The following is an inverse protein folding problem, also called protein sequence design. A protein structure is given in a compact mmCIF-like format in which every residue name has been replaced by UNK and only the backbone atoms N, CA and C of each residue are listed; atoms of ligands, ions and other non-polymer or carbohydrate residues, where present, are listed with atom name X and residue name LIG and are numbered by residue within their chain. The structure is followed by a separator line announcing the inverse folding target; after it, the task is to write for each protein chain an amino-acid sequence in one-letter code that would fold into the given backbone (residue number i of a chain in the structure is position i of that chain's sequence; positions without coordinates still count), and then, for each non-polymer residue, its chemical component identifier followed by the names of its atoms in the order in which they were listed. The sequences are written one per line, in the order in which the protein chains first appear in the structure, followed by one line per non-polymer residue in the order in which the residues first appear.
data_IF_442011911031
#
_entry.id   IF_442011911031
#
_cell.length_a   1.000
_cell.length_b   1.000
_cell.length_c   1.000
_cell.angle_alpha   90.00
_cell.angle_beta   90.00
_cell.angle_gamma   90.00
#
_symmetry.space_group_name_H-M   'P 1'
#
loop_
_entity.id
_entity.type
_entity.pdbx_description
1 polymer ?
#
# COMPACT_ATOMS: atom_id res chain seq x y z
N UNK A 1 4.06 -21.69 75.85
CA UNK A 1 2.27 -21.08 75.67
C UNK A 1 2.43 -19.90 74.88
N UNK A 2 2.46 -20.11 73.29
CA UNK A 2 2.01 -19.24 72.20
C UNK A 2 1.27 -19.76 71.25
N UNK A 3 0.21 -20.16 71.20
CA UNK A 3 -0.43 -20.43 69.55
C UNK A 3 -0.26 -19.82 68.67
N UNK A 4 0.13 -19.82 67.50
CA UNK A 4 -0.09 -19.91 66.46
C UNK A 4 -0.76 -20.50 65.28
N UNK A 5 -1.98 -19.94 64.90
CA UNK A 5 -2.98 -20.36 64.14
C UNK A 5 -2.39 -20.30 62.63
N UNK A 6 -2.80 -21.47 62.11
CA UNK A 6 -3.35 -21.63 60.49
C UNK A 6 -4.22 -21.10 60.02
N UNK A 7 -3.95 -20.04 58.63
CA UNK A 7 -5.00 -19.72 58.42
C UNK A 7 -4.60 -20.69 56.79
N UNK A 8 -5.57 -21.50 56.31
CA UNK A 8 -5.67 -22.26 55.12
C UNK A 8 -6.39 -21.53 54.39
N UNK A 9 -5.71 -20.53 53.12
CA UNK A 9 -6.86 -20.24 52.35
C UNK A 9 -6.94 -21.15 51.40
N UNK A 10 -8.41 -21.61 51.27
CA UNK A 10 -8.69 -22.35 50.29
C UNK A 10 -8.87 -21.80 48.67
N UNK A 11 -7.64 -21.74 47.84
CA UNK A 11 -8.06 -21.19 46.96
C UNK A 11 -9.48 -22.16 45.57
N UNK A 12 -10.29 -21.78 45.73
CA UNK A 12 -11.37 -22.85 44.72
C UNK A 12 -10.90 -22.28 43.13
N UNK A 13 -10.08 -23.22 42.39
CA UNK A 13 -10.01 -23.56 41.10
C UNK A 13 -10.63 -23.23 39.65
N UNK A 14 -10.79 -21.93 39.35
CA UNK A 14 -11.93 -21.59 38.54
C UNK A 14 -11.20 -21.94 37.28
N UNK A 15 -11.52 -23.09 36.80
CA UNK A 15 -10.96 -23.19 35.41
C UNK A 15 -12.08 -22.30 34.44
N UNK A 16 -10.29 -22.14 34.06
CA UNK A 16 -10.68 -20.42 32.51
C UNK A 16 -11.49 -21.06 31.84
N UNK A 17 -12.82 -20.29 31.39
CA UNK A 17 -13.22 -20.29 29.82
C UNK A 17 -12.26 -21.01 28.84
N UNK A 18 -13.19 -21.77 28.14
CA UNK A 18 -12.35 -21.93 26.79
C UNK A 18 -12.95 -20.75 26.05
N UNK A 19 -10.85 -20.36 25.19
CA UNK A 19 -10.67 -19.48 24.52
C UNK A 19 -12.26 -19.33 23.51
N UNK A 20 -12.85 -18.32 23.42
CA UNK A 20 -13.97 -17.81 22.07
C UNK A 20 -13.35 -18.48 21.15
N UNK A 21 -14.08 -19.01 20.34
CA UNK A 21 -13.28 -19.05 19.06
C UNK A 21 -13.03 -17.83 17.72
N UNK A 22 -11.85 -17.09 17.70
CA UNK A 22 -11.35 -16.05 17.02
C UNK A 22 -12.16 -16.44 15.57
N UNK A 23 -12.98 -15.08 15.21
CA UNK A 23 -13.61 -15.15 14.24
C UNK A 23 -12.23 -14.89 13.18
N UNK A 24 -12.12 -15.70 12.49
CA UNK A 24 -11.12 -15.51 11.36
C UNK A 24 -11.62 -14.41 10.58
N UNK A 25 -10.47 -13.25 10.57
CA UNK A 25 -10.76 -11.80 9.82
C UNK A 25 -10.67 -12.41 8.33
N UNK A 26 -12.23 -12.42 7.63
CA UNK A 26 -12.04 -12.92 6.45
C UNK A 26 -11.20 -12.00 5.55
N UNK A 27 -10.32 -11.50 5.64
CA UNK A 27 -9.53 -10.35 5.17
C UNK A 27 -7.93 -10.92 5.53
N UNK A 28 -7.47 -12.16 6.01
CA UNK A 28 -6.39 -12.51 6.23
C UNK A 28 -5.78 -13.86 5.31
N UNK A 29 -5.01 -13.09 4.55
CA UNK A 29 -4.18 -13.75 3.37
C UNK A 29 -4.77 -13.20 2.18
N UNK A 30 -6.00 -12.07 1.98
CA UNK A 30 -6.15 -11.53 0.71
C UNK A 30 -5.19 -10.49 0.44
N UNK A 31 -4.73 -10.58 -0.64
CA UNK A 31 -3.69 -9.67 -1.83
C UNK A 31 -5.17 -8.39 -2.22
N UNK A 32 -4.36 -7.43 -2.13
CA UNK A 32 -5.02 -6.07 -2.57
C UNK A 32 -4.86 -5.94 -4.35
N UNK A 33 -5.75 -5.95 -4.88
CA UNK A 33 -5.46 -5.80 -6.05
C UNK A 33 -4.99 -4.39 -6.03
N UNK A 34 -3.99 -4.01 -7.52
CA UNK A 34 -3.45 -2.52 -7.82
C UNK A 34 -3.16 -2.67 -9.00
N UNK A 35 -3.54 -1.62 -9.61
CA UNK A 35 -3.14 -1.18 -11.14
C UNK A 35 -2.91 0.47 -11.22
N UNK A 36 -1.16 0.58 -11.78
CA UNK A 36 -1.42 1.91 -12.29
C UNK A 36 -2.05 2.11 -13.92
N UNK A 37 -2.00 3.32 -14.08
CA UNK A 37 -2.59 3.90 -14.98
C UNK A 37 -2.09 5.31 -15.36
N UNK A 38 -2.07 5.32 -16.60
CA UNK A 38 -1.36 6.68 -17.34
C UNK A 38 -2.26 6.91 -18.45
N UNK A 39 -2.71 8.18 -18.46
CA UNK A 39 -3.21 9.04 -19.41
C UNK A 39 -3.01 10.19 -19.76
N UNK A 40 -3.02 9.98 -21.16
CA UNK A 40 -1.79 11.49 -22.30
C UNK A 40 -2.90 12.92 -21.59
N UNK A 41 -1.88 14.06 -21.03
CA UNK A 41 -2.72 15.25 -20.73
C UNK A 41 -1.86 16.30 -21.49
N UNK A 42 -2.07 17.37 -21.60
CA UNK A 42 -1.15 18.52 -21.82
C UNK A 42 0.18 18.59 -22.19
N UNK A 43 0.58 18.54 -23.43
CA UNK A 43 1.98 19.51 -22.72
C UNK A 43 3.16 18.36 -22.27
N UNK A 44 3.08 17.09 -22.84
CA UNK A 44 3.87 15.89 -22.85
C UNK A 44 3.59 15.25 -21.28
N UNK A 45 2.87 15.80 -20.65
CA UNK A 45 2.67 15.30 -19.52
C UNK A 45 1.17 14.38 -19.44
N UNK A 46 1.43 13.23 -18.59
CA UNK A 46 0.48 12.29 -18.56
C UNK A 46 0.16 12.14 -16.88
N UNK A 47 -1.44 11.92 -16.89
CA UNK A 47 -2.28 11.93 -15.79
C UNK A 47 -2.10 10.45 -14.90
N UNK A 48 -1.50 10.63 -13.79
CA UNK A 48 -1.59 9.05 -12.99
C UNK A 48 -2.36 9.06 -11.93
N UNK A 49 -2.94 7.77 -12.21
CA UNK A 49 -3.75 7.13 -11.82
C UNK A 49 -3.61 5.79 -10.74
N UNK A 50 -3.76 5.35 -9.63
CA UNK A 50 -3.70 4.05 -8.75
C UNK A 50 -4.86 3.32 -8.75
N UNK A 51 -5.37 2.28 -9.18
CA UNK A 51 -6.73 1.78 -9.60
C UNK A 51 -7.21 0.60 -8.25
N UNK A 52 -7.10 0.56 -6.86
CA UNK A 52 -6.91 0.00 -5.67
C UNK A 52 -8.54 -0.94 -5.42
N UNK A 53 -8.75 -2.51 -5.85
CA UNK A 53 -9.55 -3.22 -5.75
C UNK A 53 -10.97 -2.79 -6.64
N UNK A 54 -10.21 -2.36 -7.51
CA UNK A 54 -11.31 -1.91 -8.73
C UNK A 54 -11.88 -0.64 -8.85
N UNK A 55 -11.21 0.47 -7.82
CA UNK A 55 -11.29 2.17 -7.34
C UNK A 55 -10.35 2.90 -7.94
N UNK A 56 -10.52 3.62 -9.04
CA UNK A 56 -9.29 4.62 -9.49
C UNK A 56 -9.27 5.86 -8.42
N UNK A 57 -8.01 6.22 -8.01
CA UNK A 57 -7.29 7.59 -7.47
C UNK A 57 -6.71 8.60 -7.85
N UNK A 58 -6.83 8.89 -8.30
CA UNK A 58 -6.29 10.13 -9.07
C UNK A 58 -5.00 10.84 -8.19
N UNK A 59 -3.99 10.67 -8.86
CA UNK A 59 -2.49 10.79 -7.84
C UNK A 59 -1.94 12.36 -8.30
N UNK A 60 -2.16 12.39 -9.55
CA UNK A 60 -0.79 13.87 -10.09
C UNK A 60 -0.88 13.56 -11.79
N UNK A 61 0.26 14.00 -12.12
CA UNK A 61 1.00 14.37 -13.28
C UNK A 61 2.63 13.59 -13.28
N UNK A 62 2.75 13.19 -13.89
CA UNK A 62 4.31 13.24 -14.66
C UNK A 62 4.30 13.91 -15.48
N UNK A 63 5.86 14.18 -15.92
CA UNK A 63 6.03 13.98 -17.16
C UNK A 63 6.13 13.11 -17.90
N UNK A 64 5.97 13.19 -18.94
CA UNK A 64 6.08 11.44 -19.99
C UNK A 64 6.99 12.27 -21.58
N UNK A 65 7.28 13.63 -21.46
CA UNK A 65 7.87 13.78 -22.63
C UNK A 65 9.28 13.31 -22.25
N UNK A 66 9.77 12.18 -23.81
CA UNK A 66 10.90 12.53 -24.09
C UNK A 66 11.62 13.16 -25.01
N UNK A 67 12.80 13.74 -24.73
CA UNK A 67 13.28 14.20 -25.70
C UNK A 67 13.55 13.97 -27.41
N UNK A 68 13.02 12.72 -27.50
CA UNK A 68 13.34 12.02 -28.87
C UNK A 68 12.17 11.63 -29.44
N UNK A 69 10.51 11.78 -29.01
CA UNK A 69 9.61 11.29 -29.53
C UNK A 69 8.18 12.04 -28.82
N UNK A 70 7.65 13.14 -30.14
CA UNK A 70 6.55 13.97 -29.79
C UNK A 70 5.41 13.05 -30.13
N UNK A 71 4.63 13.05 -28.72
CA UNK A 71 2.61 12.70 -28.95
C UNK A 71 2.92 11.19 -28.37
N UNK A 72 3.15 10.32 -27.74
CA UNK A 72 2.47 9.03 -26.92
C UNK A 72 3.36 9.13 -25.41
N UNK A 73 2.54 8.77 -24.58
CA UNK A 73 2.72 8.23 -23.01
C UNK A 73 3.95 7.51 -23.28
N UNK A 74 4.85 7.14 -24.10
CA UNK A 74 5.79 6.33 -24.64
C UNK A 74 6.99 5.53 -23.34
N UNK A 75 7.04 5.82 -21.95
CA UNK A 75 7.97 5.48 -21.16
C UNK A 75 7.36 5.39 -19.73
N UNK A 76 6.52 5.28 -19.87
CA UNK A 76 5.60 4.81 -18.26
C UNK A 76 5.67 3.77 -18.25
N UNK A 77 6.24 2.75 -16.87
CA UNK A 77 6.48 1.68 -16.34
C UNK A 77 6.67 1.39 -15.07
N UNK A 78 6.07 0.58 -14.56
CA UNK A 78 6.70 -0.47 -13.53
C UNK A 78 8.21 -0.57 -13.60
N UNK A 79 8.37 0.21 -12.63
CA UNK A 79 10.32 -0.18 -11.81
C UNK A 79 9.96 -1.36 -11.07
N UNK A 80 8.96 -1.11 -9.92
CA UNK A 80 9.24 -2.48 -9.11
C UNK A 80 7.62 -2.79 -8.83
N UNK A 81 7.55 -4.11 -8.90
CA UNK A 81 6.18 -4.32 -8.37
C UNK A 81 6.81 -5.82 -7.13
N UNK A 82 6.50 -5.24 -6.00
CA UNK A 82 6.57 -6.09 -4.88
C UNK A 82 5.55 -6.58 -4.21
N UNK A 83 5.29 -7.61 -2.93
CA UNK A 83 4.05 -7.62 -2.35
C UNK A 83 3.53 -6.08 -1.24
N UNK A 84 4.72 -5.70 -1.02
CA UNK A 84 4.13 -4.66 -0.32
C UNK A 84 4.71 -3.05 -0.72
N UNK A 85 5.34 -2.94 -2.19
CA UNK A 85 5.73 -1.90 -2.61
C UNK A 85 5.84 -2.01 -3.93
N UNK A 86 4.79 -0.78 -4.57
CA UNK A 86 4.82 -0.84 -5.99
C UNK A 86 5.81 0.70 -6.39
N UNK A 87 6.44 0.58 -7.62
CA UNK A 87 6.59 1.96 -8.48
C UNK A 87 6.21 2.37 -9.45
N UNK A 88 6.23 3.48 -9.98
CA UNK A 88 5.92 3.62 -11.13
C UNK A 88 6.31 4.90 -12.11
N UNK A 89 7.12 5.31 -12.73
CA UNK A 89 7.19 6.20 -13.73
C UNK A 89 6.94 6.55 -14.98
N UNK A 90 7.33 7.49 -15.63
CA UNK A 90 7.08 8.10 -16.60
C UNK A 90 8.61 9.11 -17.11
N UNK A 91 8.22 9.16 -18.16
CA UNK A 91 9.28 10.49 -18.89
C UNK A 91 11.26 9.63 -18.33
N UNK A 92 11.49 11.37 -17.50
CA UNK A 92 12.56 11.16 -16.44
C UNK A 92 12.32 10.26 -16.29
N UNK A 93 13.87 9.97 -15.10
CA UNK A 93 13.41 8.49 -14.22
C UNK A 93 14.07 9.47 -12.68
N UNK A 94 13.85 10.80 -12.76
CA UNK A 94 13.86 12.03 -11.41
C UNK A 94 12.95 11.87 -11.26
N UNK A 95 11.97 11.42 -11.30
CA UNK A 95 10.20 11.97 -10.71
C UNK A 95 9.83 10.01 -11.36
N UNK A 96 8.80 9.52 -9.59
CA UNK A 96 8.41 8.79 -10.08
C UNK A 96 7.13 8.71 -8.71
N UNK A 97 5.82 7.91 -8.91
CA UNK A 97 5.21 7.70 -7.37
C UNK A 97 5.71 6.23 -7.14
N UNK A 98 5.27 6.54 -5.95
CA UNK A 98 5.82 4.66 -4.76
C UNK A 98 4.24 4.45 -4.03
N UNK A 99 3.96 3.45 -4.11
CA UNK A 99 2.90 2.93 -2.98
C UNK A 99 3.28 1.79 -2.16
N UNK A 100 3.52 2.34 -0.91
CA UNK A 100 4.15 1.26 -0.05
C UNK A 100 2.40 0.76 0.87
N UNK A 101 2.76 -0.48 0.70
CA UNK A 101 1.32 -0.99 2.19
C UNK A 101 2.07 -0.59 3.40
N UNK A 102 1.57 0.56 4.09
CA UNK A 102 1.61 0.48 5.75
C UNK A 102 1.10 -0.09 6.44
N UNK A 103 0.58 -1.53 6.93
CA UNK A 103 -0.57 -1.96 7.44
C UNK A 103 -1.76 -1.71 7.18
N UNK A 104 -2.96 -1.52 7.16
CA UNK A 104 -4.23 -1.47 6.38
C UNK A 104 -4.26 -0.40 5.66
N UNK A 105 -3.00 0.44 5.46
CA UNK A 105 -2.77 1.60 4.65
C UNK A 105 -2.00 1.34 2.99
N UNK A 106 -2.48 1.56 2.01
CA UNK A 106 -1.66 2.45 1.18
C UNK A 106 -1.07 3.94 0.81
N UNK A 107 0.02 3.86 1.46
CA UNK A 107 0.60 5.18 1.31
C UNK A 107 1.06 5.42 -0.35
N UNK A 108 0.62 6.45 -0.82
CA UNK A 108 1.25 6.76 -2.19
C UNK A 108 2.44 7.88 -1.32
N UNK A 109 3.93 8.09 -2.11
CA UNK A 109 4.80 9.06 -1.97
C UNK A 109 4.94 9.34 -3.48
N UNK A 110 5.03 10.47 -4.00
CA UNK A 110 5.88 11.31 -5.20
C UNK A 110 7.61 11.02 -4.36
N UNK A 111 8.33 10.96 -5.45
CA UNK A 111 9.73 10.77 -5.20
C UNK A 111 10.26 11.12 -6.27
N UNK A 112 11.00 12.27 -5.96
CA UNK A 112 11.86 13.25 -7.24
C UNK A 112 13.26 13.16 -6.52
N UNK A 113 14.16 12.64 -7.57
CA UNK A 113 15.92 12.67 -6.89
C UNK A 113 15.93 13.83 -6.18
N UNK A 114 17.27 12.99 -5.61
CA UNK A 114 17.68 15.10 -4.30
C UNK A 114 16.91 15.25 -3.53
N UNK A 115 15.14 14.96 -3.45
CA UNK A 115 14.71 15.73 -2.42
C UNK A 115 13.93 14.66 -1.64
N UNK A 116 13.20 15.11 -0.56
CA UNK A 116 12.64 14.40 0.58
C UNK A 116 10.99 13.99 -0.39
N UNK A 117 10.98 12.80 0.03
CA UNK A 117 9.56 11.75 -0.74
C UNK A 117 8.42 12.61 -0.03
N UNK A 118 7.69 12.53 -0.98
CA UNK A 118 5.96 13.84 -0.31
C UNK A 118 4.82 13.10 -0.55
N UNK A 119 4.39 12.55 0.85
CA UNK A 119 3.05 11.79 0.82
C UNK A 119 2.26 12.74 0.05
N UNK A 120 1.26 12.01 -1.13
CA UNK A 120 0.45 12.24 -1.94
C UNK A 120 -0.82 11.78 -1.79
N UNK A 121 -0.68 10.76 -1.27
CA UNK A 121 -2.09 9.95 -0.98
C UNK A 121 -1.99 8.88 0.09
N UNK A 122 -2.99 8.95 1.05
CA UNK A 122 -3.23 7.62 1.65
C UNK A 122 -4.63 6.78 1.42
N UNK A 123 -4.94 5.77 1.09
CA UNK A 123 -5.75 4.99 0.56
C UNK A 123 -6.39 3.92 1.89
N UNK A 124 -7.30 3.51 2.48
CA UNK A 124 -7.66 2.69 3.48
C UNK A 124 -7.62 1.57 2.70
N UNK A 125 -6.92 0.34 3.08
CA UNK A 125 -6.98 -0.59 2.40
C UNK A 125 -7.01 -2.16 3.38
N UNK A 126 -7.42 -3.26 2.71
CA UNK A 126 -7.73 -4.48 3.40
C UNK A 126 -7.16 -5.50 3.20
N UNK A 127 -6.11 -6.24 3.62
CA UNK A 127 -5.11 -7.16 2.81
C UNK A 127 -3.90 -7.22 3.60
N UNK A 128 -2.87 -8.27 3.27
CA UNK A 128 -1.67 -8.07 3.78
C UNK A 128 -0.54 -8.28 2.76
N UNK A 129 -0.72 -7.76 1.53
CA UNK A 129 -0.27 -7.63 0.37
C UNK A 129 -0.38 -7.37 -0.93
N UNK A 130 0.02 -6.84 -1.47
CA UNK A 130 -0.38 -6.40 -2.90
C UNK A 130 -0.20 -7.12 -4.07
N UNK A 131 -1.38 -7.61 -5.02
CA UNK A 131 -1.36 -7.97 -6.12
C UNK A 131 -1.15 -6.85 -7.27
N UNK A 132 -0.04 -6.86 -8.28
CA UNK A 132 0.41 -5.67 -8.80
C UNK A 132 0.17 -6.22 -10.77
N UNK A 133 -1.02 -5.52 -10.92
CA UNK A 133 -1.37 -5.83 -12.27
C UNK A 133 -0.06 -5.53 -13.56
N UNK A 134 0.01 -6.00 -14.73
CA UNK A 134 1.08 -5.30 -15.14
C UNK A 134 0.62 -4.27 -16.04
N UNK A 135 1.75 -3.35 -16.37
CA UNK A 135 1.28 -1.77 -16.51
C UNK A 135 1.30 -2.55 -18.24
N UNK A 136 0.61 -1.89 -18.95
CA UNK A 136 -0.39 -2.01 -20.00
C UNK A 136 -0.66 -0.43 -20.92
N UNK A 137 -0.14 0.05 -22.23
CA UNK A 137 -0.54 1.18 -22.66
C UNK A 137 -1.58 0.86 -23.57
#
# INVERSE_FOLDING_TARGET
MRLLILVLVAACGATPPPPTPQELDPSSGRAIRIQWRAEQADGGLVTVSLVVDGKAETLGQLDASTEFELGSPATCALRAAHPLRTEFLCGDLARYYRATLERDELVVTLVVDGEQPTEVKRIPVVGEGLSVAPYTL
#
